data_IF_889884569303
#
_entry.id   IF_889884569303
#
_cell.length_a   1.000
_cell.length_b   1.000
_cell.length_c   1.000
_cell.angle_alpha   90.00
_cell.angle_beta   90.00
_cell.angle_gamma   90.00
#
_symmetry.space_group_name_H-M   'P 1'
#
loop_
_entity.id
_entity.type
_entity.pdbx_description
1 polymer ?
#
# COMPACT_ATOMS: atom_id res chain seq x y z
N UNK A 1 -7.95 -7.70 18.46
CA UNK A 1 -7.08 -8.61 18.78
C UNK A 1 -5.89 -8.84 18.18
N UNK A 2 -5.03 -9.32 19.09
CA UNK A 2 -3.17 -9.77 18.45
C UNK A 2 -3.45 -11.28 18.66
N UNK A 3 -3.23 -11.89 17.18
CA UNK A 3 -2.59 -13.57 17.41
C UNK A 3 -1.37 -13.78 17.65
N UNK A 4 -0.62 -14.44 18.58
CA UNK A 4 0.86 -14.81 18.33
C UNK A 4 1.16 -15.54 17.38
N UNK A 5 2.25 -15.36 16.70
CA UNK A 5 3.15 -16.23 16.20
C UNK A 5 4.65 -16.34 16.91
N UNK A 6 4.68 -17.41 16.50
CA UNK A 6 6.32 -18.21 16.93
C UNK A 6 6.98 -18.54 16.27
N UNK A 7 8.23 -18.75 16.02
CA UNK A 7 9.01 -18.97 14.64
C UNK A 7 10.19 -19.63 15.60
N UNK A 8 11.14 -20.14 14.25
CA UNK A 8 12.04 -21.16 14.88
C UNK A 8 13.28 -19.98 14.20
N UNK A 9 14.13 -19.57 15.30
CA UNK A 9 15.09 -18.67 15.14
C UNK A 9 16.48 -19.12 15.49
N UNK A 10 17.38 -18.75 14.85
CA UNK A 10 18.91 -19.12 15.79
C UNK A 10 19.16 -17.98 16.26
N UNK A 11 19.40 -19.07 17.62
CA UNK A 11 19.84 -17.99 19.05
C UNK A 11 20.81 -16.84 18.70
N UNK A 12 21.14 -16.36 17.86
CA UNK A 12 22.54 -15.42 18.02
C UNK A 12 21.50 -14.46 17.10
N UNK A 13 20.52 -14.42 16.32
CA UNK A 13 19.34 -13.47 15.73
C UNK A 13 18.52 -13.42 16.70
N UNK A 14 18.05 -13.64 17.61
CA UNK A 14 16.92 -13.23 18.44
C UNK A 14 17.75 -12.58 19.74
N UNK A 15 18.97 -12.83 20.05
CA UNK A 15 19.84 -12.10 20.89
C UNK A 15 20.09 -10.97 20.26
N UNK A 16 20.40 -10.73 18.95
CA UNK A 16 21.12 -9.51 18.10
C UNK A 16 19.40 -9.08 18.58
N UNK A 17 18.22 -9.15 17.82
CA UNK A 17 17.01 -8.36 17.87
C UNK A 17 16.55 -8.32 19.21
N UNK A 18 16.40 -8.35 20.12
CA UNK A 18 16.34 -8.28 21.39
C UNK A 18 17.42 -6.60 21.93
N UNK A 19 18.63 -7.06 21.57
CA UNK A 19 19.53 -5.63 22.22
C UNK A 19 18.87 -4.78 20.80
N UNK A 20 19.00 -4.78 19.59
CA UNK A 20 18.15 -3.37 19.03
C UNK A 20 16.86 -3.32 19.25
N UNK A 21 15.88 -4.03 19.92
CA UNK A 21 14.44 -3.65 20.33
C UNK A 21 15.25 -2.81 21.87
N UNK A 22 16.11 -3.15 22.81
CA UNK A 22 16.23 -2.15 23.92
C UNK A 22 16.56 -0.72 23.09
N UNK A 23 17.37 -0.87 22.16
CA UNK A 23 18.34 0.70 21.94
C UNK A 23 16.85 1.53 21.30
N UNK A 24 16.19 0.87 20.65
CA UNK A 24 15.15 1.18 19.86
C UNK A 24 13.98 1.84 20.40
N UNK A 25 13.93 1.31 21.21
CA UNK A 25 12.58 1.17 21.99
C UNK A 25 10.84 0.47 21.37
N UNK A 26 11.78 -0.12 20.60
CA UNK A 26 10.29 -0.71 19.73
C UNK A 26 10.50 -2.19 20.50
N UNK A 27 9.34 -3.00 20.95
CA UNK A 27 9.42 -4.51 20.93
C UNK A 27 9.81 -5.21 19.91
N UNK A 28 10.15 -6.03 20.02
CA UNK A 28 10.47 -7.19 18.59
C UNK A 28 9.53 -7.53 18.36
N UNK A 29 8.34 -7.62 18.49
CA UNK A 29 6.93 -7.71 17.99
C UNK A 29 6.58 -6.79 17.12
N UNK A 30 6.81 -5.78 17.80
CA UNK A 30 6.34 -4.37 16.74
C UNK A 30 7.41 -4.28 15.28
N UNK A 31 8.46 -4.76 15.90
CA UNK A 31 10.09 -4.54 14.76
C UNK A 31 9.35 -5.70 13.21
N UNK A 32 8.71 -6.82 13.73
CA UNK A 32 8.18 -7.86 13.18
C UNK A 32 7.12 -7.36 12.04
N UNK A 33 6.23 -6.96 13.18
CA UNK A 33 5.15 -6.54 12.53
C UNK A 33 5.03 -5.07 11.73
N UNK A 34 5.93 -4.56 11.25
CA UNK A 34 6.52 -3.13 10.98
C UNK A 34 6.86 -3.70 9.54
N UNK A 35 7.71 -4.62 9.71
CA UNK A 35 8.38 -5.46 8.53
C UNK A 35 7.58 -6.07 7.86
N UNK A 36 6.38 -7.10 8.11
CA UNK A 36 5.59 -7.38 7.55
C UNK A 36 4.23 -6.93 7.21
N UNK A 37 4.42 -5.62 7.12
CA UNK A 37 3.63 -4.63 6.39
C UNK A 37 3.95 -4.00 5.25
N UNK A 38 5.36 -4.06 5.63
CA UNK A 38 6.39 -3.59 4.66
C UNK A 38 6.06 -4.65 2.97
N UNK A 39 6.02 -5.67 3.54
CA UNK A 39 5.87 -7.31 2.65
C UNK A 39 4.84 -7.04 2.10
N UNK A 40 3.65 -6.84 2.84
CA UNK A 40 2.38 -6.74 2.12
C UNK A 40 2.06 -6.04 1.44
N UNK A 41 2.47 -4.37 1.86
CA UNK A 41 2.48 -3.41 0.62
C UNK A 41 3.16 -3.39 -0.57
N UNK A 42 4.22 -4.18 -0.43
CA UNK A 42 4.60 -4.55 -1.82
C UNK A 42 3.93 -5.31 -2.90
N UNK A 43 3.45 -6.72 -2.07
CA UNK A 43 2.36 -7.59 -2.79
C UNK A 43 1.38 -7.03 -3.35
N UNK A 44 0.73 -5.82 -2.41
CA UNK A 44 -0.25 -5.12 -2.82
C UNK A 44 -0.03 -4.20 -4.09
N UNK A 45 1.16 -3.64 -4.04
CA UNK A 45 2.12 -2.55 -5.33
C UNK A 45 2.16 -3.57 -6.73
N UNK A 46 2.66 -4.86 -5.84
CA UNK A 46 3.14 -5.89 -7.48
C UNK A 46 1.56 -6.43 -8.01
N UNK A 47 0.75 -6.38 -7.07
CA UNK A 47 -0.67 -7.08 -7.61
C UNK A 47 -2.03 -6.32 -7.88
N UNK A 48 -1.55 -5.03 -7.73
CA UNK A 48 -2.11 -4.06 -8.41
C UNK A 48 -2.15 -3.61 -9.70
N UNK A 49 -2.96 -4.15 -10.75
CA UNK A 49 -2.86 -3.91 -11.84
C UNK A 49 -2.86 -2.43 -12.76
N UNK A 50 -3.30 -1.94 -12.11
CA UNK A 50 -3.59 -0.19 -12.30
C UNK A 50 -3.12 0.92 -10.89
N UNK A 51 -2.39 1.84 -12.26
CA UNK A 51 -2.07 2.77 -11.17
C UNK A 51 -2.98 3.56 -10.15
N UNK A 52 -2.91 4.17 -9.24
CA UNK A 52 -4.28 4.78 -8.54
C UNK A 52 -4.62 5.72 -9.18
N UNK A 53 -4.08 6.57 -10.21
CA UNK A 53 -4.71 7.85 -10.73
C UNK A 53 -5.60 7.05 -12.21
N UNK A 54 -5.27 5.68 -12.40
CA UNK A 54 -5.84 4.86 -13.92
C UNK A 54 -7.15 3.82 -13.00
N UNK A 55 -6.62 3.93 -11.80
CA UNK A 55 -7.83 3.00 -10.91
C UNK A 55 -8.94 3.97 -10.26
N UNK A 56 -8.33 5.49 -10.31
CA UNK A 56 -9.99 6.76 -9.73
C UNK A 56 -10.71 7.01 -11.41
N UNK A 57 -9.87 6.91 -11.67
CA UNK A 57 -10.42 6.97 -13.42
C UNK A 57 -11.59 6.15 -14.04
N UNK A 58 -11.09 4.64 -13.58
CA UNK A 58 -11.56 3.82 -14.49
C UNK A 58 -12.90 3.14 -13.55
N UNK A 59 -14.10 3.51 -14.99
CA UNK A 59 -15.38 3.34 -14.91
C UNK A 59 -16.22 4.90 -14.84
N UNK A 60 -15.62 5.80 -14.41
CA UNK A 60 -16.64 7.11 -13.67
C UNK A 60 -16.81 7.65 -14.84
N UNK A 61 -17.07 7.17 -16.37
CA UNK A 61 -18.02 7.39 -17.48
C UNK A 61 -19.17 6.06 -17.89
N UNK A 62 -18.97 5.28 -17.04
CA UNK A 62 -19.86 4.03 -16.95
C UNK A 62 -21.41 3.94 -17.17
N UNK A 63 -21.92 4.21 -18.43
CA UNK A 63 -23.23 4.11 -18.45
C UNK A 63 -23.93 5.71 -18.73
N UNK A 64 -22.91 6.37 -18.81
CA UNK A 64 -22.82 8.02 -18.86
C UNK A 64 -22.82 7.90 -20.83
N UNK A 65 -23.53 8.35 -21.44
CA UNK A 65 -23.72 9.14 -22.77
C UNK A 65 -23.18 10.87 -22.81
N UNK A 66 -21.73 10.22 -22.93
CA UNK A 66 -20.66 11.28 -23.52
C UNK A 66 -20.63 11.14 -24.72
N UNK A 67 -19.80 12.28 -25.69
CA UNK A 67 -19.67 12.18 -27.10
C UNK A 67 -18.41 13.16 -27.32
N UNK A 68 -18.04 13.40 -28.24
CA UNK A 68 -17.20 14.46 -28.59
C UNK A 68 -17.55 15.52 -28.59
N UNK A 69 -18.95 15.89 -28.72
CA UNK A 69 -19.63 17.88 -28.62
C UNK A 69 -19.19 17.82 -27.16
N UNK A 70 -19.35 17.11 -26.13
CA UNK A 70 -19.24 17.51 -24.62
C UNK A 70 -17.37 17.33 -24.46
N UNK A 71 -16.50 16.63 -24.68
CA UNK A 71 -15.69 16.84 -24.84
C UNK A 71 -15.03 18.20 -25.38
N UNK A 72 -15.10 18.61 -27.00
CA UNK A 72 -15.11 19.71 -27.38
C UNK A 72 -15.87 21.06 -26.31
N UNK A 73 -16.70 21.02 -25.63
CA UNK A 73 -17.25 22.35 -25.33
C UNK A 73 -16.87 22.08 -23.63
N UNK A 74 -16.23 21.11 -23.14
CA UNK A 74 -15.51 21.17 -21.63
C UNK A 74 -14.25 22.05 -22.31
N UNK A 75 -13.62 21.91 -23.19
CA UNK A 75 -12.18 22.40 -23.84
C UNK A 75 -12.55 24.01 -23.96
N UNK A 76 -13.54 24.36 -25.16
CA UNK A 76 -13.97 25.60 -25.23
C UNK A 76 -14.16 26.23 -23.65
N UNK A 77 -14.50 25.59 -22.55
CA UNK A 77 -14.56 26.97 -21.51
C UNK A 77 -13.85 26.59 -20.32
N UNK A 78 -12.43 25.63 -20.52
CA UNK A 78 -11.70 25.51 -19.96
C UNK A 78 -10.61 26.55 -20.32
N UNK A 79 -10.41 26.82 -21.77
CA UNK A 79 -9.35 27.83 -22.57
C UNK A 79 -9.99 29.22 -23.18
N UNK A 80 -11.65 29.28 -23.41
CA UNK A 80 -11.49 30.46 -23.49
C UNK A 80 -12.66 30.78 -23.02
#
# INVERSE_FOLDING_TARGET
MGTKLTLRIDDRLIKFAKEYSARSGKSVSRIVSDFFEIIKNEEIKRNETLTPVVKSLKGILKGKRIDEADYRKHLEKKYL
#
